data_IF_945867972272
#
_entry.id   IF_945867972272
#
_cell.length_a   1.000
_cell.length_b   1.000
_cell.length_c   1.000
_cell.angle_alpha   90.00
_cell.angle_beta   90.00
_cell.angle_gamma   90.00
#
_symmetry.space_group_name_H-M   'P 1'
#
loop_
_entity.id
_entity.type
_entity.pdbx_description
1 polymer ?
#
# COMPACT_ATOMS: atom_id res chain seq x y z
N UNK A 1 -61.18 10.21 25.19
CA UNK A 1 -61.01 9.50 24.56
C UNK A 1 -60.01 8.39 24.45
N UNK A 2 -60.26 7.32 24.94
CA UNK A 2 -59.91 6.18 25.57
C UNK A 2 -58.73 5.23 24.53
N UNK A 3 -57.75 5.35 24.62
CA UNK A 3 -57.07 4.21 23.71
C UNK A 3 -55.99 3.45 24.92
N UNK A 4 -57.40 2.53 25.58
CA UNK A 4 -56.87 0.96 26.33
C UNK A 4 -56.03 0.35 25.45
N UNK A 5 -54.73 0.49 25.33
CA UNK A 5 -53.91 -0.35 25.11
C UNK A 5 -53.43 -1.64 25.99
N UNK A 6 -54.10 -2.37 26.55
CA UNK A 6 -54.01 -3.47 27.35
C UNK A 6 -52.98 -4.71 26.36
N UNK A 7 -51.87 -3.80 26.65
CA UNK A 7 -50.82 -4.96 26.59
C UNK A 7 -50.68 -6.16 27.66
N UNK A 8 -51.26 -7.09 27.50
CA UNK A 8 -51.90 -8.66 27.94
C UNK A 8 -50.22 -9.03 28.18
N UNK A 9 -49.66 -9.01 29.05
CA UNK A 9 -48.60 -9.77 29.59
C UNK A 9 -49.20 -11.31 29.66
N UNK A 10 -49.09 -11.77 28.16
CA UNK A 10 -49.17 -13.28 27.79
C UNK A 10 -47.26 -13.69 28.30
N UNK A 11 -47.56 -14.55 29.97
CA UNK A 11 -46.35 -15.30 30.32
C UNK A 11 -45.75 -15.84 28.96
N UNK A 12 -44.58 -14.96 28.86
CA UNK A 12 -43.31 -15.90 27.72
C UNK A 12 -43.49 -17.57 28.00
N UNK A 13 -44.00 -18.12 28.47
CA UNK A 13 -44.34 -19.68 28.34
C UNK A 13 -43.50 -19.98 27.09
N UNK A 14 -42.51 -20.90 27.29
CA UNK A 14 -41.61 -21.63 26.05
C UNK A 14 -42.88 -21.93 25.18
N UNK A 15 -42.83 -22.14 23.93
CA UNK A 15 -44.08 -22.77 22.95
C UNK A 15 -43.76 -24.84 23.56
N UNK A 16 -42.38 -24.81 24.33
CA UNK A 16 -42.61 -26.33 24.71
C UNK A 16 -43.43 -26.22 25.82
N UNK A 17 -43.39 -25.57 26.99
CA UNK A 17 -44.35 -25.57 28.40
C UNK A 17 -45.37 -25.43 27.77
N UNK A 18 -45.88 -24.61 27.10
CA UNK A 18 -47.56 -24.66 26.30
C UNK A 18 -48.22 -25.93 25.73
N UNK A 19 -46.77 -26.90 25.23
CA UNK A 19 -47.21 -28.44 24.46
C UNK A 19 -47.04 -29.46 25.70
N UNK A 20 -46.04 -29.15 26.73
CA UNK A 20 -45.79 -30.62 27.59
C UNK A 20 -46.85 -30.72 28.86
N UNK A 21 -47.55 -29.36 29.41
CA UNK A 21 -48.36 -28.88 30.68
C UNK A 21 -49.47 -29.84 29.93
N UNK A 22 -50.45 -29.65 29.05
CA UNK A 22 -51.46 -30.98 29.21
C UNK A 22 -51.26 -32.00 28.33
N UNK A 23 -50.02 -32.54 28.65
CA UNK A 23 -49.79 -33.66 27.83
C UNK A 23 -49.19 -34.45 29.83
N UNK A 24 -48.56 -33.74 30.53
CA UNK A 24 -47.94 -34.17 31.86
C UNK A 24 -49.92 -33.99 33.03
N UNK A 25 -50.47 -33.17 32.26
CA UNK A 25 -52.07 -33.19 33.41
C UNK A 25 -52.66 -34.23 32.46
N UNK A 26 -52.81 -35.28 31.23
CA UNK A 26 -53.58 -36.13 30.48
C UNK A 26 -52.43 -37.34 31.51
N UNK A 27 -51.29 -37.53 31.44
CA UNK A 27 -50.62 -38.65 32.24
C UNK A 27 -50.81 -38.42 33.55
N UNK A 28 -50.81 -37.50 34.61
CA UNK A 28 -51.14 -37.40 35.61
C UNK A 28 -52.82 -37.86 36.04
N UNK A 29 -53.76 -37.02 34.96
CA UNK A 29 -54.96 -37.57 35.05
C UNK A 29 -55.25 -39.26 35.02
N UNK A 30 -54.85 -40.17 33.98
CA UNK A 30 -54.35 -41.39 33.32
C UNK A 30 -54.14 -42.26 34.67
N UNK A 31 -52.55 -41.74 35.44
CA UNK A 31 -52.68 -42.26 36.65
C UNK A 31 -53.16 -43.00 37.54
N UNK A 32 -54.20 -41.52 38.13
CA UNK A 32 -54.54 -41.65 38.98
C UNK A 32 -56.56 -42.42 38.84
N UNK A 33 -56.85 -41.96 37.23
CA UNK A 33 -57.51 -43.09 36.78
C UNK A 33 -57.47 -45.25 36.55
N UNK A 34 -55.96 -45.14 36.42
CA UNK A 34 -55.81 -46.70 36.82
C UNK A 34 -55.53 -46.86 38.07
N UNK A 35 -55.09 -46.40 39.14
CA UNK A 35 -54.82 -46.00 40.77
C UNK A 35 -56.47 -46.46 41.28
N UNK A 36 -57.42 -45.98 40.55
CA UNK A 36 -58.56 -45.70 41.05
C UNK A 36 -59.40 -47.32 40.62
N UNK A 37 -59.16 -47.32 39.37
CA UNK A 37 -59.38 -48.88 39.01
C UNK A 37 -58.72 -50.39 39.89
N UNK A 38 -57.80 -50.04 40.12
CA UNK A 38 -56.70 -51.07 40.67
C UNK A 38 -57.37 -51.74 41.92
N UNK A 39 -57.37 -53.20 41.98
CA UNK A 39 -58.05 -54.10 43.29
C UNK A 39 -57.63 -53.37 44.84
N UNK A 40 -58.74 -53.87 45.56
CA UNK A 40 -58.35 -53.59 46.84
C UNK A 40 -57.77 -53.82 47.88
N UNK A 41 -56.39 -52.98 47.62
CA UNK A 41 -55.08 -53.12 48.81
C UNK A 41 -55.48 -51.77 49.68
N UNK A 42 -56.26 -50.75 49.71
CA UNK A 42 -55.62 -49.27 50.35
C UNK A 42 -56.95 -48.39 49.56
N UNK A 43 -57.66 -47.56 50.59
CA UNK A 43 -58.71 -46.94 50.17
C UNK A 43 -58.50 -46.21 48.53
N UNK A 44 -59.13 -46.77 47.73
CA UNK A 44 -59.26 -46.19 46.02
C UNK A 44 -59.36 -44.34 46.28
N UNK A 45 -58.40 -43.92 45.17
CA UNK A 45 -58.43 -42.21 45.47
C UNK A 45 -60.06 -42.03 44.46
N UNK A 46 -60.41 -41.71 44.72
CA UNK A 46 -61.77 -40.69 43.62
C UNK A 46 -61.43 -40.60 42.34
N UNK A 47 -62.56 -41.32 41.63
CA UNK A 47 -61.84 -41.36 40.50
C UNK A 47 -62.01 -40.02 39.49
N UNK A 48 -60.91 -39.95 38.59
CA UNK A 48 -61.11 -37.95 37.98
C UNK A 48 -62.26 -37.99 37.10
N UNK A 49 -62.88 -37.07 37.25
CA UNK A 49 -64.01 -36.75 36.40
C UNK A 49 -63.59 -35.99 34.97
N UNK A 50 -64.68 -37.20 34.17
CA UNK A 50 -64.73 -37.29 33.04
C UNK A 50 -64.62 -35.97 32.12
N UNK A 51 -65.12 -34.62 32.59
CA UNK A 51 -64.58 -33.17 32.13
C UNK A 51 -63.38 -33.14 31.90
N UNK A 52 -62.59 -33.54 32.93
CA UNK A 52 -60.95 -33.47 32.84
C UNK A 52 -60.25 -33.29 31.85
N UNK A 53 -60.48 -34.63 31.39
CA UNK A 53 -59.74 -35.23 29.92
C UNK A 53 -60.29 -34.57 28.92
N UNK A 54 -61.63 -34.07 28.88
CA UNK A 54 -61.93 -33.22 27.58
C UNK A 54 -61.36 -31.65 27.74
N UNK A 55 -61.28 -31.23 28.87
CA UNK A 55 -60.65 -30.01 28.88
C UNK A 55 -59.38 -30.37 28.95
N UNK A 56 -58.58 -31.13 29.09
CA UNK A 56 -56.89 -31.79 28.60
C UNK A 56 -56.91 -31.63 27.22
N UNK A 57 -57.87 -32.26 26.35
CA UNK A 57 -57.99 -32.16 24.82
C UNK A 57 -58.04 -30.88 24.44
N UNK A 58 -59.51 -30.43 24.56
CA UNK A 58 -59.37 -28.81 24.11
C UNK A 58 -58.10 -27.74 24.57
N UNK A 59 -57.49 -28.19 25.86
CA UNK A 59 -56.08 -27.53 25.90
C UNK A 59 -55.02 -27.94 24.73
N UNK A 60 -54.77 -29.05 24.46
CA UNK A 60 -53.94 -29.68 23.78
C UNK A 60 -54.07 -29.54 21.96
N UNK A 61 -55.43 -29.52 22.11
CA UNK A 61 -55.84 -28.94 20.60
C UNK A 61 -55.33 -27.29 20.22
N UNK A 62 -55.66 -26.75 21.19
CA UNK A 62 -55.51 -25.33 20.78
C UNK A 62 -53.94 -24.80 21.08
N UNK A 63 -53.47 -25.67 21.78
CA UNK A 63 -51.40 -25.45 22.21
C UNK A 63 -50.88 -25.44 20.47
N UNK A 64 -51.84 -26.74 19.74
CA UNK A 64 -51.15 -27.16 18.70
C UNK A 64 -51.26 -25.88 17.94
N UNK A 65 -53.01 -25.91 17.72
CA UNK A 65 -52.88 -24.81 16.61
C UNK A 65 -52.47 -23.55 16.60
N UNK A 66 -51.84 -23.42 17.75
CA UNK A 66 -50.77 -22.01 18.04
C UNK A 66 -49.63 -22.25 17.82
N UNK A 67 -49.11 -23.38 18.17
CA UNK A 67 -47.92 -23.58 17.45
C UNK A 67 -47.62 -24.01 16.19
N UNK A 68 -48.75 -24.54 15.26
CA UNK A 68 -48.76 -24.19 13.80
C UNK A 68 -48.76 -22.51 13.60
N UNK A 69 -49.01 -22.24 14.24
CA UNK A 69 -49.47 -20.63 13.48
C UNK A 69 -48.13 -20.06 13.70
N UNK A 70 -47.65 -20.25 14.90
CA UNK A 70 -46.00 -19.69 15.08
C UNK A 70 -44.69 -20.70 14.53
N UNK A 71 -44.88 -21.66 13.87
CA UNK A 71 -44.05 -22.33 12.89
C UNK A 71 -44.30 -21.78 11.81
N UNK A 72 -45.72 -21.41 10.73
CA UNK A 72 -45.57 -20.49 9.76
C UNK A 72 -45.29 -19.50 9.90
N UNK A 73 -45.18 -18.51 10.74
CA UNK A 73 -44.49 -16.96 11.13
C UNK A 73 -43.52 -17.36 11.17
N UNK A 74 -42.69 -18.31 11.97
CA UNK A 74 -40.71 -18.60 11.95
C UNK A 74 -40.61 -18.45 10.76
N UNK A 75 -40.80 -19.71 9.63
CA UNK A 75 -40.52 -19.93 8.40
C UNK A 75 -40.40 -18.46 7.84
N UNK A 76 -41.70 -17.53 7.94
CA UNK A 76 -41.43 -16.86 7.22
C UNK A 76 -40.77 -15.57 8.01
N UNK A 77 -40.34 -15.32 9.07
CA UNK A 77 -38.98 -14.96 9.79
C UNK A 77 -37.52 -15.05 9.67
N UNK A 78 -37.56 -16.39 8.72
CA UNK A 78 -36.67 -17.34 8.71
C UNK A 78 -36.12 -16.87 6.81
N UNK A 79 -36.93 -16.95 6.12
CA UNK A 79 -37.15 -16.29 4.46
C UNK A 79 -36.92 -15.24 4.57
N UNK A 80 -37.16 -13.98 5.77
CA UNK A 80 -36.93 -12.75 5.32
C UNK A 80 -35.54 -12.12 6.27
N UNK A 81 -35.10 -13.15 7.19
CA UNK A 81 -33.98 -13.00 7.14
C UNK A 81 -32.75 -13.58 6.35
N UNK A 82 -32.75 -14.56 5.23
CA UNK A 82 -32.34 -14.87 4.50
C UNK A 82 -32.06 -13.70 3.43
N UNK A 83 -33.40 -13.12 3.08
CA UNK A 83 -33.34 -12.06 2.24
C UNK A 83 -32.37 -10.97 2.56
N UNK A 84 -32.72 -10.57 3.57
CA UNK A 84 -31.91 -9.55 4.40
C UNK A 84 -30.19 -9.67 4.50
N UNK A 85 -29.55 -10.70 4.63
CA UNK A 85 -28.25 -11.35 4.75
C UNK A 85 -27.97 -10.91 3.04
N UNK A 86 -28.87 -11.87 2.01
CA UNK A 86 -28.78 -11.92 0.72
C UNK A 86 -28.28 -9.76 -0.14
N UNK A 87 -29.40 -9.08 0.76
CA UNK A 87 -28.98 -7.76 0.29
C UNK A 87 -28.20 -7.13 1.24
N UNK A 88 -27.63 -7.65 2.17
CA UNK A 88 -26.68 -6.86 2.80
C UNK A 88 -25.21 -7.13 1.83
N UNK A 89 -24.87 -8.51 1.64
CA UNK A 89 -24.27 -8.96 1.03
C UNK A 89 -23.55 -8.36 -0.44
N UNK A 90 -24.89 -8.51 -1.00
CA UNK A 90 -25.11 -7.50 -2.29
C UNK A 90 -24.67 -5.67 -1.82
N UNK A 91 -25.02 -5.37 -0.95
CA UNK A 91 -24.49 -3.91 -0.50
C UNK A 91 -23.01 -4.13 -0.55
N UNK A 92 -22.58 -4.44 0.43
CA UNK A 92 -21.05 -4.45 0.65
C UNK A 92 -20.04 -5.08 -1.14
N UNK A 93 -20.73 -5.59 -1.46
CA UNK A 93 -20.44 -5.75 -2.83
C UNK A 93 -20.16 -4.46 -3.59
N UNK A 94 -20.66 -3.71 -3.69
CA UNK A 94 -21.29 -2.25 -4.36
C UNK A 94 -20.75 -1.32 -3.47
N UNK A 95 -20.18 -1.58 -1.94
CA UNK A 95 -19.21 -0.82 -1.46
C UNK A 95 -18.07 -1.21 -1.85
N UNK A 96 -17.64 -2.30 -1.95
CA UNK A 96 -16.32 -2.46 -2.45
C UNK A 96 -15.83 -1.89 -3.81
N UNK A 97 -16.61 -2.26 -4.99
CA UNK A 97 -16.13 -2.00 -6.39
C UNK A 97 -16.29 -0.44 -6.16
N UNK A 98 -17.49 -0.14 -5.53
CA UNK A 98 -17.42 1.81 -5.56
C UNK A 98 -16.21 2.32 -4.70
N UNK A 99 -15.91 1.71 -3.83
CA UNK A 99 -13.95 2.26 -3.11
C UNK A 99 -13.01 1.98 -3.86
N UNK A 100 -12.86 0.81 -4.81
CA UNK A 100 -12.04 0.09 -5.79
C UNK A 100 -12.28 1.16 -6.88
N UNK A 101 -13.28 0.97 -7.58
CA UNK A 101 -13.15 2.76 -8.61
C UNK A 101 -12.51 3.81 -8.05
N UNK A 102 -12.91 4.38 -6.77
CA UNK A 102 -12.69 5.66 -6.21
C UNK A 102 -11.43 5.86 -6.24
N UNK A 103 -10.65 4.28 -5.44
CA UNK A 103 -8.97 4.90 -5.49
C UNK A 103 -8.22 4.57 -7.08
N UNK A 104 -8.77 4.15 -7.83
CA UNK A 104 -8.02 3.82 -8.86
C UNK A 104 -8.76 5.41 -9.87
N UNK A 105 -9.32 5.55 -9.50
CA UNK A 105 -9.36 7.43 -10.04
C UNK A 105 -8.95 8.09 -9.36
N UNK A 106 -8.56 8.12 -8.38
CA UNK A 106 -7.31 9.23 -7.35
C UNK A 106 -6.13 8.94 -7.26
N UNK A 107 -5.78 7.60 -8.28
CA UNK A 107 -4.26 7.19 -8.59
C UNK A 107 -4.21 7.85 -10.44
N UNK A 108 -5.52 7.55 -11.32
CA UNK A 108 -5.59 8.48 -12.48
C UNK A 108 -5.13 9.50 -12.26
N UNK A 109 -6.11 10.82 -11.63
CA UNK A 109 -5.49 12.37 -11.03
C UNK A 109 -4.13 11.94 -10.42
N UNK A 110 -3.85 11.67 -9.69
CA UNK A 110 -2.32 11.94 -9.10
C UNK A 110 -1.40 11.99 -10.14
N UNK A 111 -1.16 11.01 -10.87
CA UNK A 111 -0.57 10.92 -11.94
C UNK A 111 -0.85 11.59 -13.09
N UNK A 112 -1.91 12.56 -13.65
CA UNK A 112 -2.22 13.37 -13.85
C UNK A 112 -1.50 14.62 -13.36
N UNK A 113 -1.97 14.87 -12.56
CA UNK A 113 -1.11 16.18 -11.71
C UNK A 113 -0.05 15.96 -11.65
N UNK A 114 0.86 14.82 -12.08
CA UNK A 114 2.42 14.80 -11.93
C UNK A 114 2.46 15.07 -13.54
N UNK A 115 2.32 14.34 -14.00
CA UNK A 115 1.87 14.61 -15.88
C UNK A 115 2.44 15.96 -16.27
N UNK A 116 1.18 17.13 -15.46
CA UNK A 116 0.71 18.36 -15.54
C UNK A 116 2.01 19.29 -15.44
N UNK A 117 2.92 18.85 -14.12
CA UNK A 117 3.79 19.28 -13.38
C UNK A 117 5.21 19.38 -14.31
N UNK A 118 4.86 18.16 -14.32
CA UNK A 118 6.10 17.61 -15.47
C UNK A 118 6.42 18.68 -16.35
N UNK A 119 5.48 18.67 -17.01
CA UNK A 119 5.06 19.56 -18.40
C UNK A 119 5.39 21.17 -18.61
N UNK A 120 4.96 21.65 -17.02
CA UNK A 120 4.97 22.96 -16.83
C UNK A 120 6.87 23.03 -16.25
N UNK A 121 7.22 22.38 -15.42
CA UNK A 121 8.68 21.92 -15.37
C UNK A 121 9.65 22.14 -16.63
N UNK A 122 9.39 21.43 -18.00
CA UNK A 122 9.93 21.12 -19.22
C UNK A 122 9.60 22.68 -20.00
N UNK A 123 8.61 23.24 -19.66
CA UNK A 123 8.14 24.14 -20.79
C UNK A 123 9.21 25.18 -19.90
N UNK A 124 9.11 25.27 -19.18
CA UNK A 124 9.90 26.36 -17.93
C UNK A 124 11.79 26.43 -18.20
N UNK A 125 12.05 25.21 -18.65
CA UNK A 125 13.54 24.66 -18.75
C UNK A 125 13.39 24.61 -20.01
N UNK A 126 12.69 25.30 -20.78
CA UNK A 126 12.90 24.72 -22.21
C UNK A 126 14.03 25.65 -23.25
N UNK A 127 15.26 25.09 -23.34
CA UNK A 127 16.02 25.76 -23.94
C UNK A 127 15.75 26.00 -25.63
N UNK A 128 15.89 27.65 -26.21
CA UNK A 128 16.00 27.81 -27.00
C UNK A 128 16.33 26.99 -28.30
N UNK A 129 15.57 27.02 -29.33
CA UNK A 129 15.77 25.89 -30.03
C UNK A 129 17.31 26.53 -30.94
N UNK A 130 17.40 27.50 -31.45
CA UNK A 130 18.73 28.16 -31.80
C UNK A 130 19.90 27.83 -31.00
N UNK A 131 19.84 27.75 -29.86
CA UNK A 131 21.35 27.68 -29.02
C UNK A 131 21.27 26.25 -29.00
N UNK A 132 20.44 25.14 -29.14
CA UNK A 132 20.13 23.60 -29.03
C UNK A 132 20.89 23.18 -30.40
N UNK A 133 20.44 23.91 -31.63
CA UNK A 133 21.44 23.54 -32.96
C UNK A 133 22.33 24.45 -32.29
N UNK A 134 22.87 25.53 -32.10
CA UNK A 134 24.60 26.40 -32.55
C UNK A 134 25.14 25.07 -31.50
N UNK A 135 24.52 24.85 -30.25
CA UNK A 135 25.23 23.50 -29.45
C UNK A 135 25.67 22.34 -30.12
N UNK A 136 24.51 21.95 -30.91
CA UNK A 136 24.53 20.64 -31.49
C UNK A 136 25.63 20.39 -32.60
N UNK A 137 25.70 21.83 -33.48
CA UNK A 137 26.74 21.69 -34.18
C UNK A 137 27.89 22.32 -34.01
N UNK A 138 28.47 22.59 -33.11
CA UNK A 138 29.69 22.59 -32.18
C UNK A 138 30.05 21.25 -31.66
N UNK A 139 29.08 20.53 -30.97
CA UNK A 139 29.36 18.92 -30.69
C UNK A 139 29.71 17.95 -31.89
N UNK A 140 29.04 18.57 -33.23
CA UNK A 140 29.33 17.28 -34.05
C UNK A 140 30.81 17.30 -34.68
N UNK A 141 31.31 18.28 -34.66
CA UNK A 141 32.94 18.42 -34.75
C UNK A 141 33.61 17.52 -34.03
N UNK A 142 33.23 16.81 -33.01
CA UNK A 142 33.63 15.90 -31.59
C UNK A 142 32.95 14.95 -31.61
N UNK A 143 32.05 14.47 -31.56
CA UNK A 143 31.49 13.86 -31.51
C UNK A 143 31.07 12.28 -33.04
N UNK A 144 32.22 11.65 -32.93
CA UNK A 144 32.03 10.46 -34.01
C UNK A 144 32.58 10.39 -35.20
N UNK A 145 33.33 10.51 -35.77
CA UNK A 145 34.14 9.95 -37.40
C UNK A 145 32.83 9.37 -37.87
N UNK A 146 31.83 9.78 -39.28
CA UNK A 146 31.21 9.14 -40.06
C UNK A 146 31.94 7.42 -40.12
N UNK A 147 30.54 6.68 -40.34
CA UNK A 147 31.35 5.45 -40.47
C UNK A 147 31.90 4.71 -41.71
N UNK A 148 31.70 5.80 -42.93
CA UNK A 148 32.67 5.79 -44.23
C UNK A 148 33.20 6.94 -44.35
N UNK A 149 34.54 7.48 -43.03
CA UNK A 149 35.77 7.97 -43.84
C UNK A 149 36.14 7.83 -44.84
N UNK A 150 36.42 7.99 -45.82
CA UNK A 150 37.52 7.74 -46.49
C UNK A 150 38.71 7.84 -45.89
N UNK A 151 39.93 7.08 -46.69
CA UNK A 151 40.86 6.82 -46.06
C UNK A 151 42.18 8.36 -46.41
N UNK A 152 42.62 9.03 -45.63
CA UNK A 152 42.92 10.18 -45.78
C UNK A 152 44.33 10.78 -46.21
N UNK A 153 45.02 9.73 -46.90
CA UNK A 153 46.40 9.27 -47.69
C UNK A 153 46.02 9.62 -49.04
N UNK A 154 44.85 9.10 -49.92
CA UNK A 154 44.62 9.73 -51.47
C UNK A 154 44.89 11.13 -51.57
N UNK A 155 45.87 11.43 -52.72
CA UNK A 155 45.42 12.57 -52.87
C UNK A 155 44.49 13.00 -53.94
N UNK A 156 43.77 14.19 -53.91
CA UNK A 156 42.77 14.93 -54.64
C UNK A 156 41.58 15.03 -54.03
N UNK A 157 41.04 14.65 -52.73
CA UNK A 157 39.81 15.20 -52.05
C UNK A 157 39.35 16.05 -51.74
N UNK A 158 38.13 16.53 -51.69
CA UNK A 158 37.69 17.75 -51.04
C UNK A 158 38.16 17.83 -49.36
N UNK A 159 38.49 19.21 -48.56
CA UNK A 159 39.18 18.94 -47.54
C UNK A 159 38.33 18.42 -46.64
N UNK A 160 38.91 17.53 -45.46
CA UNK A 160 38.02 16.89 -45.00
C UNK A 160 37.41 18.03 -43.81
N UNK A 161 36.07 17.00 -43.68
CA UNK A 161 35.25 18.06 -42.53
C UNK A 161 36.21 18.12 -40.82
N UNK A 162 36.24 19.14 -40.43
CA UNK A 162 37.32 19.51 -39.56
C UNK A 162 36.43 18.59 -38.43
N UNK A 163 37.17 17.38 -38.01
CA UNK A 163 36.95 15.70 -37.31
C UNK A 163 37.92 16.57 -35.87
N UNK A 164 37.63 16.44 -34.46
CA UNK A 164 38.53 16.08 -33.87
C UNK A 164 38.32 15.29 -33.00
N UNK A 165 39.41 14.88 -31.99
CA UNK A 165 39.10 13.54 -31.50
C UNK A 165 38.41 13.45 -30.44
N UNK A 166 37.68 12.51 -29.61
CA UNK A 166 36.36 12.85 -28.58
C UNK A 166 36.87 13.21 -27.25
N UNK A 167 38.09 13.28 -26.91
CA UNK A 167 39.09 13.81 -26.26
C UNK A 167 40.12 14.33 -26.48
N UNK A 168 40.03 15.93 -25.38
CA UNK A 168 41.70 16.79 -25.86
C UNK A 168 42.91 15.69 -25.88
N UNK A 169 43.52 16.33 -27.00
CA UNK A 169 44.78 15.56 -27.42
C UNK A 169 46.05 16.03 -26.35
N UNK A 170 46.99 15.49 -25.78
CA UNK A 170 48.13 15.94 -24.93
C UNK A 170 48.48 16.92 -25.29
N UNK A 171 48.87 17.45 -26.56
CA UNK A 171 49.24 18.71 -27.42
C UNK A 171 48.17 19.90 -26.75
N UNK A 172 47.02 19.65 -26.80
CA UNK A 172 46.12 20.56 -26.23
C UNK A 172 46.23 20.94 -25.12
N UNK A 173 46.50 19.73 -24.03
CA UNK A 173 45.91 19.84 -22.48
C UNK A 173 47.41 20.69 -22.20
N UNK A 174 48.61 20.59 -22.97
CA UNK A 174 50.17 21.19 -22.72
C UNK A 174 49.69 22.75 -23.09
N UNK A 175 49.08 23.25 -24.23
CA UNK A 175 49.02 24.30 -24.63
C UNK A 175 48.00 25.10 -23.76
N UNK A 176 47.34 24.25 -22.87
CA UNK A 176 45.85 24.84 -22.03
C UNK A 176 46.20 25.70 -21.03
N UNK A 177 45.80 26.60 -20.64
CA UNK A 177 46.27 27.65 -19.14
C UNK A 177 46.70 26.28 -17.65
N UNK A 178 46.05 25.19 -17.52
CA UNK A 178 45.67 24.66 -16.82
C UNK A 178 47.52 24.37 -16.99
N UNK A 179 48.31 24.05 -17.65
CA UNK A 179 49.67 23.37 -17.86
C UNK A 179 50.27 24.59 -17.62
N UNK A 180 49.96 25.71 -17.92
CA UNK A 180 50.90 27.12 -17.76
C UNK A 180 50.79 27.17 -16.01
N UNK A 181 49.83 26.63 -15.57
CA UNK A 181 49.58 26.77 -14.05
C UNK A 181 50.63 25.74 -13.42
N UNK A 182 50.25 24.42 -13.86
CA UNK A 182 51.30 23.16 -13.56
C UNK A 182 51.49 22.41 -14.36
N UNK A 183 52.88 22.33 -14.90
CA UNK A 183 53.21 21.64 -16.39
C UNK A 183 53.23 20.40 -16.36
N UNK A 184 52.32 19.47 -17.40
CA UNK A 184 52.50 18.28 -17.47
C UNK A 184 54.02 17.77 -17.96
N UNK A 185 54.38 16.50 -16.58
CA UNK A 185 55.96 16.63 -17.31
C UNK A 185 56.32 15.92 -18.69
N UNK A 186 57.62 15.41 -18.96
CA UNK A 186 57.98 15.33 -20.41
C UNK A 186 57.10 14.28 -21.09
N UNK A 187 57.49 14.98 -22.36
CA UNK A 187 56.64 14.09 -23.44
C UNK A 187 56.49 12.85 -23.78
N UNK A 188 55.61 12.40 -23.58
CA UNK A 188 55.55 10.56 -23.05
C UNK A 188 55.41 10.27 -21.58
N UNK A 189 55.96 11.04 -20.32
CA UNK A 189 55.58 10.46 -19.38
C UNK A 189 54.07 10.29 -18.61
N UNK A 190 53.93 9.01 -18.36
CA UNK A 190 52.52 8.65 -17.99
C UNK A 190 53.08 8.22 -16.36
N UNK A 191 52.21 9.65 -15.42
CA UNK A 191 52.00 9.87 -14.47
C UNK A 191 50.80 9.53 -14.05
N UNK A 192 50.52 8.44 -12.80
CA UNK A 192 49.54 7.47 -12.71
C UNK A 192 48.63 8.86 -11.90
N UNK A 193 47.26 9.26 -12.47
CA UNK A 193 46.53 9.82 -12.41
C UNK A 193 45.74 9.18 -11.01
N UNK A 194 45.74 9.46 -9.57
CA UNK A 194 45.07 9.28 -8.82
C UNK A 194 45.36 8.29 -7.15
N UNK A 195 46.70 8.69 -7.36
CA UNK A 195 47.52 8.75 -6.16
C UNK A 195 47.89 9.72 -5.16
N UNK A 196 47.23 9.82 -4.02
CA UNK A 196 48.02 10.67 -3.16
C UNK A 196 48.85 10.97 -3.08
N UNK A 197 49.59 12.46 -2.63
CA UNK A 197 50.91 12.48 -2.39
C UNK A 197 51.57 11.74 -1.28
N UNK A 198 52.15 10.50 -1.55
CA UNK A 198 52.58 10.13 -0.55
C UNK A 198 54.19 10.20 -0.05
N UNK A 199 54.07 11.28 1.02
CA UNK A 199 55.30 12.04 1.75
C UNK A 199 56.70 11.17 1.26
N UNK A 200 57.34 11.71 0.41
CA UNK A 200 59.01 11.43 0.21
C UNK A 200 59.37 10.15 0.84
N UNK A 201 60.63 9.88 0.31
CA UNK A 201 62.14 10.36 1.30
C UNK A 201 62.85 11.03 0.28
N UNK A 202 63.48 12.18 1.68
CA UNK A 202 65.09 12.72 1.33
C UNK A 202 65.75 11.61 0.84
N UNK A 203 67.09 11.79 0.41
CA UNK A 203 67.64 13.04 0.20
C UNK A 203 69.37 12.46 -0.66
N UNK A 204 69.94 13.74 -0.95
CA UNK A 204 71.08 14.27 -1.55
C UNK A 204 71.18 14.85 -3.03
N UNK A 205 71.88 16.59 -2.98
CA UNK A 205 72.58 17.51 -2.79
C UNK A 205 73.33 16.97 -4.38
N UNK A 206 73.10 18.26 -4.81
CA UNK A 206 74.70 19.26 -4.72
C UNK A 206 73.89 20.72 -5.78
N UNK A 207 74.31 21.78 -5.15
CA UNK A 207 74.35 23.25 -5.97
C UNK A 207 72.92 23.62 -6.46
N UNK A 208 72.87 24.92 -6.14
CA UNK A 208 73.32 26.03 -6.04
C UNK A 208 71.88 27.45 -4.96
N UNK A 209 72.30 28.16 -4.10
CA UNK A 209 72.49 29.78 -3.81
C UNK A 209 71.28 29.92 -4.87
N UNK A 210 69.94 30.58 -3.13
CA UNK A 210 69.36 31.86 -3.82
C UNK A 210 68.13 31.91 -2.92
N UNK A 211 68.40 32.41 -1.86
CA UNK A 211 67.75 32.93 -0.62
C UNK A 211 66.60 34.36 -1.47
N UNK A 212 65.54 33.45 -0.71
CA UNK A 212 64.17 34.74 -1.34
C UNK A 212 63.23 34.52 0.21
N UNK A 213 63.80 36.14 0.62
CA UNK A 213 63.41 36.55 2.19
C UNK A 213 62.06 36.58 2.45
N UNK A 214 60.89 36.46 1.36
CA UNK A 214 59.33 37.06 1.51
C UNK A 214 58.45 35.28 1.70
N UNK A 215 58.98 34.66 2.46
CA UNK A 215 57.90 33.53 2.74
C UNK A 215 57.40 33.94 4.20
N UNK A 216 56.21 34.86 4.04
CA UNK A 216 54.92 34.76 5.17
C UNK A 216 54.59 33.58 5.52
N UNK A 217 54.58 33.23 6.32
CA UNK A 217 53.73 31.90 7.29
C UNK A 217 52.57 32.63 7.18
N UNK A 218 51.59 31.83 6.92
CA UNK A 218 49.96 32.26 6.91
C UNK A 218 49.25 31.13 7.19
N UNK A 219 49.29 30.16 8.03
CA UNK A 219 48.29 28.81 8.51
C UNK A 219 47.43 29.35 8.56
N UNK A 220 46.24 29.08 8.27
CA UNK A 220 44.94 29.10 8.46
C UNK A 220 44.73 27.73 9.05
N UNK A 221 44.09 27.87 9.86
CA UNK A 221 43.35 26.31 10.80
C UNK A 221 42.09 25.84 9.65
N UNK A 222 42.15 24.35 9.19
CA UNK A 222 41.08 24.21 8.83
C UNK A 222 39.56 24.03 9.96
N UNK A 223 38.13 24.26 9.14
CA UNK A 223 37.24 23.51 10.52
C UNK A 223 36.80 22.12 9.94
N UNK A 224 37.08 21.61 11.02
CA UNK A 224 36.40 19.95 10.67
C UNK A 224 34.78 20.60 10.81
N UNK A 225 34.29 19.70 10.05
CA UNK A 225 32.42 19.78 9.74
C UNK A 225 32.53 18.19 10.25
N UNK A 226 32.13 17.95 11.44
CA UNK A 226 31.31 16.64 11.69
C UNK A 226 30.11 16.11 11.78
N UNK A 227 29.69 15.48 10.83
CA UNK A 227 28.72 15.55 10.59
C UNK A 227 27.66 14.24 11.19
N UNK A 228 27.28 14.50 12.19
CA UNK A 228 26.50 13.52 13.13
C UNK A 228 25.80 13.01 12.13
N UNK A 229 25.46 11.81 11.72
CA UNK A 229 24.10 11.29 11.42
C UNK A 229 23.62 10.76 12.24
N UNK A 230 22.35 11.42 12.77
CA UNK A 230 21.50 10.46 13.72
C UNK A 230 20.16 9.91 13.29
N UNK A 231 20.33 8.78 13.12
CA UNK A 231 19.64 7.51 12.92
C UNK A 231 18.26 6.70 13.81
N UNK A 232 18.15 7.56 14.29
CA UNK A 232 16.92 7.19 15.18
C UNK A 232 15.48 8.43 14.98
N UNK A 233 14.72 8.35 14.39
CA UNK A 233 12.97 9.01 14.37
C UNK A 233 12.43 7.68 15.03
N UNK A 234 11.99 7.94 16.13
CA UNK A 234 10.49 7.44 16.43
C UNK A 234 10.94 6.01 17.41
N UNK A 235 10.93 6.89 18.83
CA UNK A 235 10.10 5.77 20.07
C UNK A 235 9.17 6.76 20.31
#
# INVERSE_FOLDING_TARGET
MSNNTGVNHETNESMSSMLLNPLNQLQSLALVLFQSLSPPQTKPPRPPPAAAFIQCDKNLAHAINLAQEHQIKQRKIDALESEILELEAQWRQICSELAEGKSELEAIIEEGDERIAAIEEAKEASIPYPELLAYAQSLSAFTSAPPNMPDLTLPGQPPPPLFFPPFPNEEKMRRGRLNAEAPLGLLGETHSVGRPPTVSPKETDVHASGANPYRQDLRAPKPFFELDLDLNPDL
#
